data_IF_174813441426
#
_entry.id   IF_174813441426
#
_cell.length_a   1.000
_cell.length_b   1.000
_cell.length_c   1.000
_cell.angle_alpha   90.00
_cell.angle_beta   90.00
_cell.angle_gamma   90.00
#
_symmetry.space_group_name_H-M   'P 1'
#
loop_
_entity.id
_entity.type
_entity.pdbx_description
1 polymer ?
#
# COMPACT_ATOMS: atom_id res chain seq x y z
N UNK A 1 6.29 5.38 -21.38
CA UNK A 1 6.94 5.10 -20.25
C UNK A 1 6.59 6.49 -19.30
N UNK A 2 6.66 7.46 -20.16
CA UNK A 2 7.18 8.64 -19.19
C UNK A 2 5.83 9.48 -18.61
N UNK A 3 4.69 8.99 -18.81
CA UNK A 3 3.68 9.72 -18.44
C UNK A 3 2.90 8.90 -16.60
N UNK A 4 3.62 7.72 -16.80
CA UNK A 4 2.89 7.33 -15.60
C UNK A 4 3.61 7.05 -14.67
N UNK A 5 5.22 7.25 -14.95
CA UNK A 5 6.24 7.70 -13.94
C UNK A 5 5.99 9.16 -12.90
N UNK A 6 5.08 10.27 -14.07
CA UNK A 6 5.51 11.14 -13.36
C UNK A 6 3.91 11.36 -12.53
N UNK A 7 3.07 10.93 -12.75
CA UNK A 7 1.80 10.50 -12.34
C UNK A 7 2.43 10.21 -10.85
N UNK A 8 2.69 9.04 -10.57
CA UNK A 8 2.80 7.90 -9.46
C UNK A 8 4.40 8.14 -8.64
N UNK A 9 5.30 8.29 -9.27
CA UNK A 9 6.63 8.31 -8.88
C UNK A 9 7.01 9.37 -8.38
N UNK A 10 6.95 10.31 -8.96
CA UNK A 10 7.22 11.84 -8.61
C UNK A 10 7.03 12.78 -7.72
N UNK A 11 7.76 12.97 -6.70
CA UNK A 11 7.02 13.70 -5.67
C UNK A 11 6.64 15.26 -5.68
N UNK A 12 7.19 15.74 -6.87
CA UNK A 12 6.89 17.39 -7.53
C UNK A 12 5.32 16.86 -7.77
N UNK A 13 4.55 15.78 -7.57
CA UNK A 13 3.15 15.37 -8.51
C UNK A 13 2.26 14.84 -8.02
N UNK A 14 2.89 14.16 -6.68
CA UNK A 14 2.44 12.95 -5.99
C UNK A 14 3.04 12.68 -4.85
N UNK A 15 2.22 12.78 -3.29
CA UNK A 15 3.11 12.66 -2.51
C UNK A 15 1.43 11.83 -1.66
N UNK A 16 1.41 10.88 -1.04
CA UNK A 16 0.62 10.02 0.07
C UNK A 16 0.68 10.81 1.48
N UNK A 17 2.19 12.10 1.61
CA UNK A 17 2.12 12.37 2.55
C UNK A 17 2.78 10.66 3.90
N UNK A 18 3.02 11.36 5.11
CA UNK A 18 3.62 10.42 6.00
C UNK A 18 2.77 9.70 6.80
N UNK A 19 1.49 10.05 6.91
CA UNK A 19 0.42 9.26 7.43
C UNK A 19 0.04 8.27 6.41
N UNK A 20 -0.42 8.76 4.95
CA UNK A 20 -0.48 7.97 4.14
C UNK A 20 0.10 6.71 3.79
N UNK A 21 1.25 6.81 3.53
CA UNK A 21 2.54 6.01 3.34
C UNK A 21 2.73 4.63 4.26
N UNK A 22 2.44 5.63 5.73
CA UNK A 22 2.29 4.85 6.72
C UNK A 22 0.99 3.72 6.85
N UNK A 23 0.11 4.17 6.32
CA UNK A 23 -1.21 3.35 6.05
C UNK A 23 -0.90 1.99 4.78
N UNK A 24 -0.34 2.45 4.07
CA UNK A 24 0.03 1.92 2.80
C UNK A 24 0.76 0.40 3.74
N UNK A 25 2.30 1.11 4.17
CA UNK A 25 2.53 -0.09 4.56
C UNK A 25 2.03 -0.53 5.84
N UNK A 26 1.56 -0.83 6.48
CA UNK A 26 0.54 -1.11 7.26
C UNK A 26 -0.52 -2.16 7.04
N UNK A 27 -1.20 -1.69 5.49
CA UNK A 27 -2.09 -2.35 4.99
C UNK A 27 -1.73 -3.61 4.59
N UNK A 28 -0.15 -3.36 3.98
CA UNK A 28 0.09 -4.52 2.91
C UNK A 28 1.29 -4.81 3.37
N UNK A 29 1.97 -4.80 4.70
CA UNK A 29 2.73 -5.71 5.19
C UNK A 29 4.15 -5.23 4.72
N UNK A 30 4.14 -3.69 4.48
CA UNK A 30 5.41 -3.64 3.55
C UNK A 30 6.12 -2.67 4.47
N UNK A 31 7.73 -2.88 4.30
CA UNK A 31 8.25 -1.74 5.18
C UNK A 31 7.96 -1.52 6.62
N UNK A 32 7.42 -2.52 7.22
CA UNK A 32 7.08 -2.51 8.93
C UNK A 32 8.21 -2.49 9.75
N UNK A 33 8.03 -1.20 10.37
CA UNK A 33 9.39 -0.90 11.41
C UNK A 33 10.23 0.08 10.90
N UNK A 34 10.12 0.00 9.53
CA UNK A 34 11.21 1.17 8.79
C UNK A 34 11.15 2.51 8.79
N UNK A 35 11.70 3.68 9.11
CA UNK A 35 11.74 5.12 8.77
C UNK A 35 10.89 5.11 7.76
N UNK A 36 9.79 6.59 7.68
CA UNK A 36 9.31 6.87 6.20
C UNK A 36 10.12 7.93 5.72
N UNK A 37 10.92 7.50 4.52
CA UNK A 37 11.83 8.66 4.00
C UNK A 37 10.94 8.53 2.43
N UNK A 38 10.38 8.16 1.99
CA UNK A 38 9.95 8.55 0.84
C UNK A 38 8.13 8.66 0.64
N UNK A 39 7.09 9.28 0.32
CA UNK A 39 6.16 9.15 0.29
C UNK A 39 5.46 9.34 -0.78
N UNK A 40 5.66 9.03 -2.27
CA UNK A 40 5.50 8.33 -3.27
C UNK A 40 5.19 6.85 -3.37
N UNK A 41 4.58 6.44 -3.84
CA UNK A 41 3.93 5.06 -4.83
C UNK A 41 5.25 4.17 -5.06
N UNK A 42 5.64 3.12 -5.11
CA UNK A 42 6.52 2.51 -5.68
C UNK A 42 5.58 1.65 -6.50
N UNK A 43 6.77 0.76 -7.65
CA UNK A 43 6.65 -0.27 -8.29
C UNK A 43 5.65 -1.12 -7.27
N UNK A 44 6.18 -1.80 -6.12
CA UNK A 44 6.13 -3.03 -5.09
C UNK A 44 4.63 -2.83 -4.35
N UNK A 45 4.51 -1.66 -4.16
CA UNK A 45 3.18 -1.36 -3.79
C UNK A 45 2.09 -1.34 -4.31
N UNK A 46 2.01 -1.36 -5.97
CA UNK A 46 1.22 -1.62 -7.07
C UNK A 46 1.06 -3.03 -7.01
N UNK A 47 1.68 -3.32 -7.34
CA UNK A 47 2.07 -5.56 -7.67
C UNK A 47 1.49 -6.02 -6.29
N UNK A 48 1.76 -5.32 -5.01
CA UNK A 48 1.45 -5.76 -3.62
C UNK A 48 -0.48 -5.55 -3.28
N UNK A 49 -1.09 -4.20 -3.84
CA UNK A 49 -2.11 -4.26 -4.16
C UNK A 49 -3.26 -4.97 -5.15
N UNK A 50 -2.65 -5.54 -6.02
CA UNK A 50 -3.29 -5.69 -6.97
C UNK A 50 -3.19 -7.45 -6.51
N UNK A 51 -2.06 -7.50 -6.05
CA UNK A 51 -2.45 -9.11 -5.23
C UNK A 51 -3.25 -8.83 -4.05
N UNK A 52 -3.61 -8.37 -3.27
CA UNK A 52 -4.45 -8.03 -2.44
C UNK A 52 -5.72 -7.88 -2.58
N UNK A 53 -6.00 -7.64 -3.60
CA UNK A 53 -7.43 -7.24 -4.59
C UNK A 53 -7.84 -9.04 -5.04
N UNK A 54 -6.68 -9.29 -5.64
CA UNK A 54 -7.03 -10.62 -6.12
C UNK A 54 -7.64 -11.82 -5.02
N UNK A 55 -6.31 -11.78 -3.85
CA UNK A 55 -6.74 -12.79 -2.10
C UNK A 55 -7.90 -12.22 -2.22
N UNK A 56 -8.46 -11.22 -1.55
CA UNK A 56 -9.84 -10.88 -1.44
C UNK A 56 -10.62 -11.55 -2.02
N UNK A 57 -10.66 -10.96 -3.46
CA UNK A 57 -11.93 -12.23 -4.27
C UNK A 57 -12.03 -13.42 -4.28
N UNK A 58 -10.90 -13.97 -4.15
CA UNK A 58 -10.49 -15.53 -4.14
C UNK A 58 -11.42 -16.47 -2.03
N UNK A 59 -11.38 -15.23 -1.34
CA UNK A 59 -11.87 -15.15 -0.33
C UNK A 59 -11.29 -15.57 0.65
N UNK A 60 -9.66 -15.41 0.30
CA UNK A 60 -8.49 -15.57 1.13
C UNK A 60 -8.45 -14.65 2.55
N UNK A 61 -7.86 -15.07 3.44
CA UNK A 61 -7.83 -14.00 5.03
C UNK A 61 -6.74 -13.50 4.89
N UNK A 62 -5.76 -13.66 4.68
CA UNK A 62 -4.03 -13.32 4.97
C UNK A 62 -3.48 -13.48 3.76
N UNK A 63 -2.76 -12.69 3.97
CA UNK A 63 -1.28 -12.58 2.76
C UNK A 63 0.16 -12.47 3.21
N UNK A 64 1.55 -12.74 2.75
CA UNK A 64 2.27 -11.97 2.74
C UNK A 64 3.09 -11.87 2.14
N UNK A 65 3.62 -10.48 1.27
CA UNK A 65 4.46 -9.90 0.25
C UNK A 65 6.01 -10.46 0.83
N UNK A 66 6.46 -10.68 -0.57
CA UNK A 66 7.80 -11.12 -0.42
C UNK A 66 8.68 -10.03 0.36
N UNK A 67 9.45 -10.33 1.25
CA UNK A 67 9.77 -9.59 2.05
C UNK A 67 9.29 -8.87 3.08
N UNK A 68 7.88 -8.93 3.35
CA UNK A 68 6.75 -8.23 4.02
C UNK A 68 6.73 -9.17 5.26
N UNK A 69 5.68 -8.87 6.52
CA UNK A 69 4.97 -8.97 7.39
C UNK A 69 3.52 -9.31 7.09
N UNK A 70 3.14 -10.96 7.43
CA UNK A 70 1.43 -11.65 7.40
C UNK A 70 0.82 -10.38 7.68
N UNK A 71 -0.48 -10.07 6.95
CA UNK A 71 -0.92 -9.17 7.21
C UNK A 71 -2.75 -9.91 6.64
N UNK A 72 -3.54 -9.45 7.61
CA UNK A 72 -4.97 -9.85 6.93
C UNK A 72 -5.47 -9.56 5.96
N UNK A 73 -6.41 -9.67 4.95
CA UNK A 73 -7.04 -9.87 3.91
C UNK A 73 -8.40 -9.36 3.67
N UNK A 74 -8.88 -8.42 3.66
CA UNK A 74 -10.15 -7.76 4.54
C UNK A 74 -10.56 -6.42 3.70
N UNK A 75 -11.79 -6.17 3.52
CA UNK A 75 -12.62 -4.55 3.33
C UNK A 75 -12.17 -3.84 4.39
N UNK A 76 -12.05 -2.82 4.26
CA UNK A 76 -11.54 -1.45 4.84
C UNK A 76 -13.15 -0.85 4.65
N UNK A 77 -13.50 -0.21 6.51
CA UNK A 77 -14.70 0.48 6.50
C UNK A 77 -14.45 1.68 6.38
N UNK A 78 -14.64 2.13 5.58
CA UNK A 78 -15.02 3.73 5.32
C UNK A 78 -15.30 4.63 6.10
N UNK A 79 -15.88 4.64 7.10
CA UNK A 79 -16.66 5.58 8.15
C UNK A 79 -15.99 5.18 9.29
N UNK A 80 -14.87 4.22 9.69
CA UNK A 80 -14.27 4.08 10.70
C UNK A 80 -13.01 5.01 11.24
N UNK A 81 -13.39 5.82 11.89
CA UNK A 81 -12.12 7.12 12.45
C UNK A 81 -10.95 6.86 11.94
N UNK A 82 -10.10 5.65 11.72
CA UNK A 82 -8.60 5.70 11.48
C UNK A 82 -8.81 5.79 9.98
N UNK A 83 -9.94 5.85 8.98
CA UNK A 83 -9.75 5.76 7.47
C UNK A 83 -10.44 7.37 7.42
N UNK A 84 -10.82 8.27 8.22
CA UNK A 84 -10.97 9.30 7.86
C UNK A 84 -9.83 10.08 8.17
#
# INVERSE_FOLDING_TARGET
QTLLENLFFKEKRYDLARVGRYKVNKKLGLHVGDPITSSTLTEEDVVATIEYLVRLHEGQHTMTVPGGTEVPVETDDIDHFGNR
#
